data_IF_063473516354
#
_entry.id   IF_063473516354
#
_cell.length_a   1.000
_cell.length_b   1.000
_cell.length_c   1.000
_cell.angle_alpha   90.00
_cell.angle_beta   90.00
_cell.angle_gamma   90.00
#
_symmetry.space_group_name_H-M   'P 1'
#
loop_
_entity.id
_entity.type
_entity.pdbx_description
1 polymer ?
#
# COMPACT_ATOMS: atom_id res chain seq x y z
N UNK A 1 25.32 -7.00 -1.09
CA UNK A 1 24.36 -6.85 -1.80
C UNK A 1 24.55 -5.88 -3.35
N UNK A 2 25.58 -4.64 -3.10
CA UNK A 2 26.36 -4.28 -4.02
C UNK A 2 27.46 -4.69 -4.55
N UNK A 3 28.40 -5.10 -4.22
CA UNK A 3 29.62 -5.91 -4.74
C UNK A 3 28.59 -7.25 -5.63
N UNK A 4 27.92 -7.72 -5.32
CA UNK A 4 27.64 -9.17 -5.97
C UNK A 4 26.62 -8.75 -7.11
N UNK A 5 26.12 -7.67 -7.44
CA UNK A 5 25.42 -6.60 -8.23
C UNK A 5 26.48 -6.45 -9.27
N UNK A 6 27.71 -5.80 -8.54
CA UNK A 6 28.87 -5.60 -9.73
C UNK A 6 29.85 -6.38 -10.07
N UNK A 7 30.14 -7.27 -9.38
CA UNK A 7 30.61 -8.97 -9.81
C UNK A 7 30.02 -9.63 -10.70
N UNK A 8 28.64 -9.36 -11.49
CA UNK A 8 28.23 -10.68 -11.80
C UNK A 8 27.64 -11.90 -11.09
N UNK A 9 27.76 -12.14 -9.69
CA UNK A 9 27.47 -13.16 -9.42
C UNK A 9 25.99 -13.15 -9.25
N UNK A 10 25.31 -12.67 -9.02
CA UNK A 10 23.34 -12.68 -9.24
C UNK A 10 23.47 -12.89 -10.50
N UNK A 11 23.84 -12.35 -11.67
CA UNK A 11 23.97 -12.29 -13.08
C UNK A 11 23.77 -14.13 -13.54
N UNK A 12 25.08 -14.53 -13.25
CA UNK A 12 25.20 -16.22 -12.90
C UNK A 12 24.43 -16.81 -12.79
N UNK A 13 23.44 -16.68 -11.13
CA UNK A 13 23.08 -17.64 -10.58
C UNK A 13 21.49 -17.45 -11.09
N UNK A 14 21.44 -16.13 -11.72
CA UNK A 14 19.80 -16.14 -12.69
C UNK A 14 20.06 -16.98 -14.12
N UNK A 15 21.00 -16.73 -14.59
CA UNK A 15 21.58 -18.06 -15.37
C UNK A 15 21.35 -19.47 -15.54
N UNK A 16 22.43 -19.59 -14.12
CA UNK A 16 22.19 -21.00 -13.85
C UNK A 16 20.60 -21.68 -13.92
N UNK A 17 20.37 -20.79 -13.09
CA UNK A 17 19.07 -21.38 -12.47
C UNK A 17 17.76 -21.35 -13.54
N UNK A 18 17.87 -20.71 -14.65
CA UNK A 18 16.81 -21.11 -15.87
C UNK A 18 16.31 -19.81 -15.95
N UNK A 19 16.31 -18.81 -15.02
CA UNK A 19 15.31 -17.86 -14.53
C UNK A 19 14.72 -16.75 -15.92
N UNK A 20 13.48 -16.53 -16.29
CA UNK A 20 13.60 -15.28 -16.92
C UNK A 20 13.15 -14.22 -16.68
N UNK A 21 13.52 -12.97 -16.84
CA UNK A 21 13.00 -12.05 -16.27
C UNK A 21 12.07 -11.09 -17.82
N UNK A 22 10.98 -10.09 -17.49
CA UNK A 22 10.79 -9.45 -18.40
C UNK A 22 11.13 -7.84 -17.29
N UNK A 23 12.35 -6.92 -18.10
CA UNK A 23 12.19 -6.15 -17.51
C UNK A 23 11.37 -4.77 -18.59
N UNK A 24 10.47 -4.17 -18.11
CA UNK A 24 9.85 -2.89 -19.11
C UNK A 24 10.06 -1.56 -18.44
N UNK A 25 10.16 -0.98 -18.90
CA UNK A 25 9.96 0.80 -18.70
C UNK A 25 8.75 1.34 -19.95
N UNK A 26 7.82 1.76 -19.04
CA UNK A 26 6.93 2.43 -19.89
C UNK A 26 6.09 3.82 -19.24
N UNK A 27 5.84 4.58 -19.74
CA UNK A 27 5.65 5.88 -19.42
C UNK A 27 4.29 5.79 -19.48
N UNK A 28 3.52 5.15 -19.54
CA UNK A 28 2.28 4.93 -19.75
C UNK A 28 1.74 4.54 -18.33
N UNK A 29 0.06 5.45 -18.29
CA UNK A 29 -0.51 5.52 -16.90
C UNK A 29 -1.05 4.04 -16.55
N UNK A 30 -1.56 3.26 -18.05
CA UNK A 30 -1.47 2.25 -18.35
C UNK A 30 -0.76 1.28 -17.39
N UNK A 31 0.49 0.51 -18.06
CA UNK A 31 1.28 -0.14 -16.88
C UNK A 31 1.39 0.33 -15.52
N UNK A 32 1.22 1.97 -15.17
CA UNK A 32 1.24 1.82 -13.71
C UNK A 32 -0.42 1.00 -12.64
N UNK A 33 -1.37 1.39 -13.81
CA UNK A 33 -2.69 0.51 -13.61
C UNK A 33 -2.55 -0.64 -13.24
N UNK A 34 -2.54 -1.49 -14.45
CA UNK A 34 -1.99 -2.98 -14.67
C UNK A 34 -1.20 -3.26 -13.49
N UNK A 35 -0.04 -2.74 -13.07
CA UNK A 35 0.83 -2.92 -12.51
C UNK A 35 0.46 -2.99 -11.01
N UNK A 36 -0.23 -1.71 -10.39
CA UNK A 36 -0.85 -1.74 -8.82
C UNK A 36 -2.11 -2.62 -8.81
N UNK A 37 -2.58 -2.74 -9.74
CA UNK A 37 -3.89 -3.58 -9.93
C UNK A 37 -3.37 -4.99 -9.95
N UNK A 38 -2.51 -5.64 -10.51
CA UNK A 38 -2.01 -6.68 -10.67
C UNK A 38 -1.09 -7.29 -8.72
N UNK A 39 -0.11 -6.09 -8.45
CA UNK A 39 0.90 -6.44 -7.34
C UNK A 39 -0.34 -5.81 -6.13
N UNK A 40 -0.92 -5.24 -6.13
CA UNK A 40 -1.31 -4.48 -4.79
C UNK A 40 -2.83 -4.11 -4.22
N UNK A 41 -3.81 -4.64 -5.37
CA UNK A 41 -4.99 -3.79 -5.26
C UNK A 41 -5.82 -5.13 -5.34
N UNK A 42 -5.58 -6.20 -6.22
CA UNK A 42 -6.39 -7.09 -6.20
C UNK A 42 -5.68 -8.22 -5.07
N UNK A 43 -4.21 -8.55 -4.68
CA UNK A 43 -4.00 -9.38 -3.97
C UNK A 43 -4.31 -9.22 -2.20
N UNK A 44 -4.36 -7.80 -1.90
CA UNK A 44 -4.74 -7.07 -0.68
C UNK A 44 -6.31 -7.47 -0.55
N UNK A 45 -6.97 -7.42 -1.43
CA UNK A 45 -8.82 -7.63 -1.25
C UNK A 45 -8.93 -8.86 -1.10
N UNK A 46 -7.85 -9.84 -2.36
CA UNK A 46 -8.34 -11.35 -2.17
C UNK A 46 -7.98 -12.20 -0.63
N UNK A 47 -6.79 -11.51 -0.14
CA UNK A 47 -6.34 -11.89 1.26
C UNK A 47 -7.26 -11.54 2.47
N UNK A 48 -7.83 -10.40 2.26
CA UNK A 48 -8.88 -10.10 3.27
C UNK A 48 -10.51 -10.55 3.23
N UNK A 49 -10.28 -11.10 1.91
CA UNK A 49 -11.63 -11.99 1.31
C UNK A 49 -11.34 -13.29 2.25
N UNK A 50 -10.55 -13.88 2.29
CA UNK A 50 -10.22 -15.17 2.47
C UNK A 50 -9.90 -15.34 4.00
N UNK A 51 -9.76 -14.17 4.77
CA UNK A 51 -9.50 -13.86 6.16
C UNK A 51 -11.06 -13.75 6.78
N UNK A 52 -11.91 -12.74 5.98
CA UNK A 52 -13.58 -12.98 6.28
C UNK A 52 -14.21 -14.21 6.31
N UNK A 53 -14.02 -14.96 4.82
CA UNK A 53 -14.71 -16.28 4.63
C UNK A 53 -14.27 -16.94 5.48
N UNK A 54 -12.97 -17.28 6.73
CA UNK A 54 -12.59 -18.22 7.02
C UNK A 54 -13.15 -17.88 8.91
N UNK A 55 -13.32 -16.70 8.73
CA UNK A 55 -14.48 -16.34 9.92
C UNK A 55 -13.47 -14.98 11.09
N UNK A 56 -12.56 -14.77 10.49
CA UNK A 56 -11.74 -13.41 10.72
C UNK A 56 -12.88 -12.21 11.11
N UNK A 57 -13.09 -11.78 12.27
CA UNK A 57 -13.83 -10.50 12.91
C UNK A 57 -13.12 -9.28 12.33
N UNK A 58 -14.04 -8.43 11.54
CA UNK A 58 -13.84 -7.23 11.28
C UNK A 58 -13.16 -6.45 12.05
N UNK A 59 -13.25 -6.44 13.20
CA UNK A 59 -12.44 -5.78 14.14
C UNK A 59 -10.94 -6.12 14.45
N UNK A 60 -10.62 -7.29 13.63
CA UNK A 60 -9.21 -7.55 13.35
C UNK A 60 -8.96 -7.73 12.00
N UNK A 61 -9.48 -6.70 11.48
CA UNK A 61 -8.70 -6.24 9.99
C UNK A 61 -9.02 -5.00 9.65
N UNK A 62 -7.68 -4.41 9.69
CA UNK A 62 -7.76 -2.88 9.14
C UNK A 62 -7.61 -2.69 8.00
N UNK A 63 -8.32 -2.68 6.97
CA UNK A 63 -7.71 -1.80 5.58
C UNK A 63 -8.08 -0.38 5.62
N UNK A 64 -6.45 -0.28 5.01
CA UNK A 64 -6.98 1.54 4.61
C UNK A 64 -6.29 1.63 3.30
N UNK A 65 -6.15 3.08 2.73
CA UNK A 65 -5.66 3.77 1.90
C UNK A 65 -5.30 5.10 2.21
N UNK A 66 -3.72 5.41 2.44
CA UNK A 66 -3.22 7.06 2.41
C UNK A 66 -3.06 7.95 0.84
N UNK A 67 -3.60 8.55 0.98
CA UNK A 67 -3.64 9.84 -0.27
C UNK A 67 -3.32 11.34 0.37
N UNK A 68 -2.67 10.98 1.65
CA UNK A 68 -2.20 11.87 2.31
C UNK A 68 -0.39 12.19 2.01
N UNK A 69 -0.70 13.31 1.58
CA UNK A 69 1.54 13.58 1.17
C UNK A 69 1.95 14.76 2.21
N UNK A 70 2.90 14.10 2.81
CA UNK A 70 3.76 15.22 3.82
C UNK A 70 4.43 16.08 2.63
N UNK A 71 4.50 17.17 2.57
CA UNK A 71 5.56 18.40 1.98
C UNK A 71 6.98 17.83 1.99
N UNK A 72 7.73 17.26 2.61
CA UNK A 72 8.88 17.14 3.10
C UNK A 72 9.09 15.55 1.54
N UNK A 73 8.78 14.97 1.43
CA UNK A 73 8.43 13.69 0.20
C UNK A 73 8.58 14.61 -1.25
N UNK A 74 7.94 15.82 -1.52
CA UNK A 74 8.35 16.92 -2.59
C UNK A 74 9.94 16.69 -2.55
N UNK A 75 10.69 16.85 -1.86
CA UNK A 75 12.37 16.75 -1.55
C UNK A 75 12.81 15.09 -2.57
N UNK A 76 11.61 14.14 -2.84
CA UNK A 76 11.97 12.97 -3.03
C UNK A 76 11.91 12.75 -4.47
N UNK A 77 10.10 13.16 -4.62
CA UNK A 77 9.56 12.73 -5.49
C UNK A 77 8.70 13.73 -5.89
N UNK A 78 8.29 14.03 -7.04
CA UNK A 78 7.77 15.33 -7.70
C UNK A 78 6.65 15.38 -7.28
N UNK A 79 5.60 15.67 -6.83
CA UNK A 79 4.46 16.52 -6.70
C UNK A 79 3.42 16.35 -7.46
N UNK A 80 3.51 16.40 -8.76
CA UNK A 80 2.57 15.73 -10.22
C UNK A 80 2.36 13.96 -9.92
N UNK A 81 3.07 13.40 -9.70
CA UNK A 81 3.23 12.02 -9.23
C UNK A 81 2.11 11.54 -7.62
N UNK A 82 1.31 12.49 -7.41
CA UNK A 82 0.45 12.05 -6.27
C UNK A 82 1.15 11.42 -5.28
N UNK A 83 0.36 10.07 -4.79
CA UNK A 83 1.06 9.73 -3.51
C UNK A 83 0.96 7.90 -4.70
N UNK A 84 2.40 8.16 -5.31
CA UNK A 84 2.93 6.67 -5.50
C UNK A 84 3.20 5.25 -4.96
N UNK A 85 3.53 4.30 -5.13
CA UNK A 85 4.26 3.43 -4.09
C UNK A 85 5.32 4.19 -3.28
N UNK A 86 5.38 3.99 -1.90
CA UNK A 86 6.34 4.14 -0.94
C UNK A 86 6.27 5.66 -0.27
N UNK A 87 5.08 6.82 -1.41
CA UNK A 87 5.16 7.92 -0.82
C UNK A 87 4.65 8.08 0.48
N UNK A 88 3.74 7.03 0.78
CA UNK A 88 3.15 7.22 2.61
C UNK A 88 3.89 6.93 3.28
N UNK A 89 5.43 6.26 3.41
CA UNK A 89 6.62 5.96 4.38
C UNK A 89 6.88 6.72 5.06
N UNK A 90 6.59 8.13 4.74
CA UNK A 90 7.10 9.68 5.76
C UNK A 90 5.63 9.42 6.63
N UNK A 91 4.45 8.86 7.04
CA UNK A 91 3.38 9.04 7.23
C UNK A 91 3.41 7.80 8.16
N UNK A 92 3.82 6.59 8.18
CA UNK A 92 4.21 5.18 8.66
C UNK A 92 5.71 5.59 9.02
N UNK A 93 6.43 6.29 9.16
CA UNK A 93 7.74 6.13 10.28
C UNK A 93 7.69 6.98 10.42
N UNK A 94 6.42 8.10 10.77
CA UNK A 94 6.66 9.32 11.15
C UNK A 94 7.91 10.03 11.25
N UNK A 95 8.22 10.42 10.02
CA UNK A 95 9.55 10.81 9.74
C UNK A 95 9.45 12.56 9.77
N UNK A 96 9.08 13.03 11.14
CA UNK A 96 8.54 14.18 11.16
C UNK A 96 10.12 15.46 11.15
N UNK A 97 11.41 14.47 11.37
CA UNK A 97 12.22 15.12 11.25
C UNK A 97 13.56 15.62 9.70
N UNK A 98 11.95 15.49 8.74
CA UNK A 98 12.36 15.71 7.18
C UNK A 98 11.60 16.58 6.91
N UNK A 99 10.73 17.44 7.76
CA UNK A 99 10.34 18.92 8.02
C UNK A 99 9.15 18.88 8.10
N UNK A 100 8.43 17.75 8.81
CA UNK A 100 6.80 18.02 8.94
C UNK A 100 6.13 19.41 9.49
N UNK A 101 5.57 20.52 8.98
CA UNK A 101 4.86 21.66 9.79
C UNK A 101 4.18 20.86 11.01
N UNK A 102 3.30 21.67 11.73
CA UNK A 102 2.68 21.04 12.87
C UNK A 102 1.62 20.35 12.79
N UNK A 103 0.73 21.06 11.25
CA UNK A 103 -0.50 20.61 10.97
C UNK A 103 -0.22 19.27 10.71
N UNK A 104 1.04 18.57 10.47
CA UNK A 104 0.83 17.53 9.50
C UNK A 104 1.47 16.60 9.99
N UNK A 105 2.31 16.79 11.20
CA UNK A 105 2.59 16.39 12.63
C UNK A 105 1.32 16.10 13.19
N UNK A 106 0.69 16.84 13.24
CA UNK A 106 -0.76 16.39 14.23
C UNK A 106 -1.89 15.82 13.41
N UNK A 107 -1.61 15.27 11.98
CA UNK A 107 -2.97 14.78 10.95
C UNK A 107 -2.03 13.41 10.97
N UNK A 108 -0.94 13.42 11.32
CA UNK A 108 0.07 12.30 11.11
C UNK A 108 -0.28 11.12 12.08
N UNK A 109 0.00 11.76 13.56
CA UNK A 109 -0.20 11.21 14.67
C UNK A 109 -1.72 11.06 14.72
N UNK A 110 -3.11 11.61 14.63
CA UNK A 110 -4.27 11.06 14.49
C UNK A 110 -4.34 10.14 13.69
N UNK A 111 -3.72 10.05 12.65
CA UNK A 111 -3.50 8.59 11.56
C UNK A 111 -3.01 7.63 12.67
N UNK A 112 -1.65 7.76 12.99
CA UNK A 112 -0.67 6.55 13.46
C UNK A 112 -1.94 6.09 14.58
N UNK A 113 -2.38 7.10 15.34
CA UNK A 113 -3.64 6.36 16.63
C UNK A 113 -4.82 5.63 16.72
N UNK A 114 -5.03 5.52 14.91
CA UNK A 114 -5.95 4.54 14.20
C UNK A 114 -5.34 3.26 13.62
N UNK A 115 -4.10 3.59 13.24
CA UNK A 115 -3.97 2.59 12.58
C UNK A 115 -2.35 1.97 13.46
N UNK A 116 -1.46 2.15 13.12
CA UNK A 116 -0.21 1.29 13.49
C UNK A 116 -0.44 0.98 14.89
N UNK A 117 -0.20 2.37 15.76
CA UNK A 117 -0.07 2.19 17.12
C UNK A 117 -1.45 1.49 17.72
N UNK A 118 -2.18 1.09 16.99
CA UNK A 118 -2.90 -0.45 18.34
C UNK A 118 -2.49 -1.59 17.89
N UNK A 119 -1.99 -1.34 16.43
CA UNK A 119 -1.71 -2.64 16.07
C UNK A 119 0.10 -3.41 16.66
N UNK A 120 0.88 -1.80 17.07
CA UNK A 120 1.97 -2.26 17.50
C UNK A 120 1.45 -2.71 19.23
N UNK A 121 0.75 -2.08 19.77
CA UNK A 121 0.40 -2.30 21.10
C UNK A 121 -0.28 -3.49 21.72
N UNK A 122 -0.77 -3.87 20.68
CA UNK A 122 -1.84 -5.46 20.65
C UNK A 122 -3.67 -4.66 21.22
N UNK A 123 -4.15 -3.64 20.90
CA UNK A 123 -4.76 -2.71 21.23
C UNK A 123 -5.71 -2.55 20.45
N UNK A 124 -7.10 -2.87 20.34
CA UNK A 124 -8.14 -2.99 19.18
C UNK A 124 -8.12 -1.48 18.79
N UNK A 125 -7.77 -2.14 16.77
CA UNK A 125 -8.01 -0.96 15.85
C UNK A 125 -9.40 -0.08 15.86
N UNK A 126 -8.80 1.18 15.73
CA UNK A 126 -10.14 2.17 15.51
C UNK A 126 -10.72 2.20 13.77
N UNK A 127 -11.02 1.51 13.60
CA UNK A 127 -11.73 1.74 12.44
C UNK A 127 -13.71 1.76 12.08
N UNK A 128 -13.63 2.64 11.23
CA UNK A 128 -15.39 2.95 11.43
C UNK A 128 -15.95 2.31 9.97
N UNK A 129 -15.17 1.06 9.59
CA UNK A 129 -16.03 0.52 8.68
C UNK A 129 -16.99 -0.52 9.30
N UNK A 130 -18.24 -1.26 8.83
CA UNK A 130 -18.97 -1.46 8.95
C UNK A 130 -18.83 -2.91 7.85
N UNK A 131 -17.99 -2.96 7.03
CA UNK A 131 -17.92 -4.00 5.99
C UNK A 131 -16.61 -3.95 5.04
N UNK A 132 -16.54 -5.67 4.93
CA UNK A 132 -14.85 -5.43 4.35
C UNK A 132 -14.63 -4.79 3.27
N UNK A 133 -16.03 -4.80 2.01
CA UNK A 133 -15.71 -3.50 1.20
C UNK A 133 -16.03 -1.94 1.70
N UNK A 134 -15.33 -1.91 2.53
CA UNK A 134 -14.78 -0.53 3.58
C UNK A 134 -13.29 -1.00 3.74
N UNK A 135 -12.53 0.56 3.51
CA UNK A 135 -11.36 1.03 4.29
C UNK A 135 -10.96 2.66 4.47
N UNK A 136 -10.36 2.82 5.49
CA UNK A 136 -10.47 3.81 5.90
C UNK A 136 -9.32 4.71 5.15
N UNK A 137 -9.84 5.81 4.85
CA UNK A 137 -9.00 6.65 3.74
C UNK A 137 -8.30 7.55 4.56
N UNK A 138 -6.82 8.36 4.42
CA UNK A 138 -6.77 9.25 5.14
C UNK A 138 -6.53 10.18 3.96
N UNK A 139 -7.13 11.34 3.52
CA UNK A 139 -7.30 12.37 2.18
C UNK A 139 -6.58 13.02 2.16
N UNK A 140 -6.07 13.26 1.29
CA UNK A 140 -5.00 14.96 0.99
C UNK A 140 -5.14 15.82 2.25
N UNK A 141 -6.68 16.50 2.02
CA UNK A 141 -6.40 17.22 3.26
C UNK A 141 -6.73 16.87 4.79
N UNK A 142 -5.90 15.73 5.45
CA UNK A 142 -5.10 14.98 6.53
C UNK A 142 -6.94 14.87 7.35
N UNK A 143 -7.99 14.79 6.19
CA UNK A 143 -9.33 13.76 7.07
C UNK A 143 -9.31 12.29 7.11
N UNK A 144 -9.70 11.57 7.73
CA UNK A 144 -9.79 10.21 8.40
C UNK A 144 -11.16 9.60 8.11
N UNK A 145 -11.83 8.83 7.71
CA UNK A 145 -12.91 8.58 7.01
C UNK A 145 -13.54 6.81 6.42
N UNK A 146 -13.96 6.30 6.57
CA UNK A 146 -14.82 5.23 6.08
C UNK A 146 -15.09 5.46 4.66
N UNK A 147 -14.86 4.95 3.67
CA UNK A 147 -15.52 5.11 2.46
C UNK A 147 -15.29 3.81 1.47
N UNK A 148 -16.45 3.43 0.78
CA UNK A 148 -16.29 1.95 -0.13
C UNK A 148 -15.81 1.83 -1.12
N UNK A 149 -15.31 0.54 -1.02
CA UNK A 149 -14.27 -0.26 -1.85
C UNK A 149 -15.29 -0.36 -3.26
N UNK A 150 -15.15 0.86 -4.00
CA UNK A 150 -15.97 1.24 -5.20
C UNK A 150 -15.55 0.16 -6.31
N UNK A 151 -13.96 -0.02 -6.00
CA UNK A 151 -13.36 -1.59 -6.85
C UNK A 151 -13.33 -3.31 -6.33
N UNK A 152 -14.07 -3.03 -5.29
CA UNK A 152 -13.74 -4.60 -4.33
C UNK A 152 -14.58 -5.46 -5.01
N UNK A 153 -15.13 -5.51 -6.09
CA UNK A 153 -15.51 -6.90 -6.65
C UNK A 153 -15.00 -7.25 -8.18
N UNK A 154 -14.77 -5.95 -8.56
CA UNK A 154 -13.60 -5.84 -10.06
C UNK A 154 -12.66 -6.62 -9.49
N UNK A 155 -11.57 -6.19 -8.38
CA UNK A 155 -10.39 -7.04 -8.19
C UNK A 155 -10.40 -8.62 -7.64
N UNK A 156 -11.73 -8.45 -7.18
CA UNK A 156 -11.69 -10.14 -6.53
C UNK A 156 -11.55 -10.66 -7.57
N UNK A 157 -12.59 -10.12 -8.72
CA UNK A 157 -12.71 -10.91 -10.35
C UNK A 157 -11.18 -10.99 -10.54
N UNK A 158 -10.50 -10.11 -10.89
CA UNK A 158 -9.18 -10.20 -11.14
C UNK A 158 -7.99 -10.94 -10.47
N UNK A 159 -8.05 -11.15 -9.08
CA UNK A 159 -7.24 -11.67 -8.45
C UNK A 159 -7.85 -13.49 -8.64
N UNK A 160 -9.31 -13.75 -8.81
CA UNK A 160 -9.46 -15.11 -9.42
C UNK A 160 -8.87 -15.63 -10.66
N UNK A 161 -8.93 -14.73 -11.52
CA UNK A 161 -7.96 -14.98 -13.13
C UNK A 161 -6.57 -14.84 -12.90
N UNK A 162 -6.03 -14.66 -11.81
CA UNK A 162 -4.70 -14.31 -11.82
C UNK A 162 -4.73 -15.73 -10.84
N UNK A 163 -4.98 -16.12 -10.22
CA UNK A 163 -5.08 -17.71 -9.35
C UNK A 163 -5.46 -19.04 -10.33
N UNK A 164 -5.99 -19.23 -11.16
CA UNK A 164 -6.49 -20.48 -12.28
C UNK A 164 -5.06 -20.60 -13.17
N UNK A 165 -4.09 -19.18 -13.57
CA UNK A 165 -3.04 -19.68 -14.39
C UNK A 165 -1.82 -20.70 -13.85
N UNK A 166 -2.10 -21.39 -13.50
CA UNK A 166 -1.36 -22.45 -12.67
C UNK A 166 -1.19 -24.15 -13.36
#
# INVERSE_FOLDING_TARGET
MLKLLRDGTVAKLFKDRGMKITIGETESETYGLITSDVQVRAPIRAFVKTLADAGVSLDRIFRYRSQFRAKCISKLYSPELGVTHSVDMCVWWYLTRFGFDQDEAAATRDWLSRSLIPLVNGTPLRSDCSTIKQYMEFTPNAEIRAVDDVYWDQMITLSEICAETV
#
